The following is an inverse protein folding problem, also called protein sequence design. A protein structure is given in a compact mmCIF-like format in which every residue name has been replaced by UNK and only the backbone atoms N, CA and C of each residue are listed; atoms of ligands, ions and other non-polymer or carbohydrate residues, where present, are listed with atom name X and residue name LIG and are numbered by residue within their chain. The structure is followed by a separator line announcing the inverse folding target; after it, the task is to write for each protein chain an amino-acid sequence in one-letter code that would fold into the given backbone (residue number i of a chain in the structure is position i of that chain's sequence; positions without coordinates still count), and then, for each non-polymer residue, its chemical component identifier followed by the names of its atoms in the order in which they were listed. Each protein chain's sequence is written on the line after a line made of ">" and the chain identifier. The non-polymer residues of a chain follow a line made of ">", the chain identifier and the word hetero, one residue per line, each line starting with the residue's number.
data_IF_911919445654
#
_entry.id   IF_911919445654
#
_cell.length_a   1.000
_cell.length_b   1.000
_cell.length_c   1.000
_cell.angle_alpha   90.00
_cell.angle_beta   90.00
_cell.angle_gamma   90.00
#
_symmetry.space_group_name_H-M   'P 1'
#
loop_
_entity.id
_entity.type
_entity.pdbx_description
1 polymer ?
#
# COMPACT_ATOMS: atom_id res chain seq x y z
N UNK A 1 4.99 -8.54 -18.87
CA UNK A 1 3.96 -8.35 -17.95
C UNK A 1 3.66 -7.77 -16.96
N UNK A 2 3.35 -6.84 -16.13
CA UNK A 2 3.47 -7.00 -14.73
C UNK A 2 2.08 -7.00 -13.90
N UNK A 3 2.34 -7.47 -12.82
CA UNK A 3 1.29 -7.36 -11.85
C UNK A 3 0.90 -6.48 -11.53
N UNK A 4 -0.64 -6.05 -10.64
CA UNK A 4 -1.06 -4.99 -10.51
C UNK A 4 -0.12 -4.37 -9.37
N UNK A 5 1.00 -5.07 -8.47
CA UNK A 5 1.63 -4.41 -7.21
C UNK A 5 2.96 -4.02 -7.77
N UNK A 6 3.49 -4.31 -9.30
CA UNK A 6 4.42 -3.91 -9.62
C UNK A 6 5.07 -2.72 -10.43
N UNK A 7 4.20 -1.76 -10.21
CA UNK A 7 3.90 -0.61 -10.68
C UNK A 7 4.82 0.32 -10.08
N UNK A 8 4.97 0.83 -9.07
CA UNK A 8 5.81 1.30 -7.59
C UNK A 8 6.15 1.37 -6.51
N UNK A 9 7.06 1.28 -6.22
CA UNK A 9 7.14 0.87 -4.92
C UNK A 9 7.98 1.59 -3.64
N UNK A 10 7.81 2.15 -2.84
CA UNK A 10 8.66 3.01 -2.63
C UNK A 10 8.58 3.08 -0.57
N UNK A 11 9.80 2.62 -0.77
CA UNK A 11 10.31 2.23 1.38
C UNK A 11 11.06 3.17 1.39
N UNK A 12 10.57 3.99 2.28
CA UNK A 12 11.45 5.52 3.47
C UNK A 12 11.54 4.62 4.73
N UNK A 13 12.57 4.00 5.30
CA UNK A 13 12.96 3.86 6.18
C UNK A 13 12.75 4.31 7.39
N UNK A 14 13.36 6.07 7.13
CA UNK A 14 13.30 6.64 8.33
C UNK A 14 12.15 7.41 8.65
N UNK A 15 11.11 7.39 7.41
CA UNK A 15 9.97 7.94 7.50
C UNK A 15 8.70 6.70 8.26
N UNK A 16 8.99 5.55 8.00
CA UNK A 16 8.79 4.36 8.59
C UNK A 16 7.73 4.15 7.75
N UNK A 17 7.38 3.94 6.49
CA UNK A 17 6.55 4.16 5.91
C UNK A 17 7.00 3.35 4.44
N UNK A 18 5.71 2.93 3.94
CA UNK A 18 6.13 2.12 2.46
C UNK A 18 4.65 2.85 1.24
N UNK A 19 4.86 3.65 0.56
CA UNK A 19 3.92 3.89 -0.72
C UNK A 19 3.80 2.72 -1.64
N UNK A 20 3.17 1.93 -2.08
CA UNK A 20 2.95 1.02 -3.23
C UNK A 20 1.81 1.66 -4.33
N UNK A 21 2.66 2.24 -5.71
CA UNK A 21 1.86 2.70 -6.97
C UNK A 21 1.16 1.24 -7.21
N UNK A 22 -0.37 1.79 -7.70
CA UNK A 22 -1.09 0.77 -8.45
C UNK A 22 -1.10 1.40 -9.90
N UNK A 23 -0.94 1.98 -10.35
CA UNK A 23 -0.91 2.65 -11.60
C UNK A 23 -0.76 4.20 -11.64
N UNK A 24 -0.60 5.14 -12.71
CA UNK A 24 -0.01 6.35 -12.72
C UNK A 24 -1.71 7.41 -13.01
N UNK A 25 -2.71 6.88 -12.60
CA UNK A 25 -3.63 8.16 -12.85
C UNK A 25 -3.92 8.67 -11.73
N UNK A 26 -4.30 10.47 -11.89
CA UNK A 26 -3.98 11.33 -10.59
C UNK A 26 -5.10 10.77 -9.65
N UNK A 27 -4.85 11.14 -8.77
CA UNK A 27 -5.36 11.02 -6.97
C UNK A 27 -6.63 11.89 -7.42
N UNK A 28 -7.69 11.32 -7.26
CA UNK A 28 -8.92 12.18 -6.97
C UNK A 28 -9.13 12.19 -5.74
N UNK A 29 -9.21 11.40 -4.52
CA UNK A 29 -9.25 11.59 -3.17
C UNK A 29 -8.55 9.94 -2.49
N UNK A 30 -8.52 10.27 -1.38
CA UNK A 30 -7.80 9.37 -0.16
C UNK A 30 -8.43 9.03 0.76
N UNK A 31 -8.65 7.51 0.46
CA UNK A 31 -9.57 7.16 2.19
C UNK A 31 -8.92 6.50 3.00
N UNK A 32 -8.50 7.27 4.57
CA UNK A 32 -8.26 6.31 5.51
C UNK A 32 -8.70 5.38 6.42
N UNK A 33 -7.99 4.33 6.38
CA UNK A 33 -8.79 3.20 6.87
C UNK A 33 -8.48 2.95 8.66
N UNK A 34 -7.33 3.54 8.59
CA UNK A 34 -7.27 3.77 10.23
C UNK A 34 -5.55 4.71 9.97
N UNK A 35 -5.45 5.02 11.25
CA UNK A 35 -3.71 5.96 11.45
C UNK A 35 -2.65 5.25 10.60
N UNK A 36 -3.09 4.17 9.98
CA UNK A 36 -1.81 3.71 9.65
C UNK A 36 -2.04 3.26 7.96
N UNK A 37 -3.14 3.68 7.78
CA UNK A 37 -3.45 2.88 6.30
C UNK A 37 -4.33 3.65 5.44
N UNK A 38 -3.61 4.00 4.17
CA UNK A 38 -4.47 5.00 3.51
C UNK A 38 -4.54 4.56 1.95
N UNK A 39 -5.42 4.77 1.34
CA UNK A 39 -5.81 4.43 0.15
C UNK A 39 -6.39 5.40 -0.40
N UNK A 40 -5.11 5.60 -1.91
CA UNK A 40 -6.23 6.93 -2.82
C UNK A 40 -6.61 6.06 -3.89
N UNK A 41 -7.22 6.96 -4.32
CA UNK A 41 -8.81 6.48 -5.08
C UNK A 41 -8.59 7.70 -6.54
N UNK A 42 -8.95 7.34 -8.28
CA UNK A 42 -8.94 7.91 -8.87
C UNK A 42 -10.29 8.26 -9.06
N UNK A 43 -11.13 9.17 -10.13
CA UNK A 43 -11.85 9.37 -10.51
C UNK A 43 -13.32 8.45 -10.55
N UNK A 44 -12.54 7.68 -11.04
CA UNK A 44 -14.09 6.46 -11.51
C UNK A 44 -13.65 5.52 -10.08
N UNK A 45 -12.94 5.77 -9.07
CA UNK A 45 -13.37 4.66 -7.30
C UNK A 45 -11.98 3.86 -7.56
N UNK A 46 -11.60 3.77 -8.22
CA UNK A 46 -10.33 2.90 -8.83
C UNK A 46 -9.02 2.61 -7.41
N UNK A 47 -8.62 1.78 -6.55
CA UNK A 47 -7.73 2.38 -5.73
C UNK A 47 -6.26 2.02 -6.98
N UNK A 48 -5.68 3.24 -6.63
CA UNK A 48 -4.61 3.99 -7.49
C UNK A 48 -3.28 3.49 -6.92
N UNK A 49 -2.86 3.79 -5.13
CA UNK A 49 -2.39 4.06 -4.80
C UNK A 49 -2.03 3.43 -2.97
N UNK A 50 -1.23 2.75 -2.11
CA UNK A 50 -1.57 2.46 -0.95
C UNK A 50 -0.37 2.85 -0.10
N UNK A 51 -0.88 3.92 1.03
CA UNK A 51 0.33 4.23 2.07
C UNK A 51 -0.05 3.54 3.58
N UNK A 52 1.44 3.36 3.75
CA UNK A 52 1.44 2.33 4.99
C UNK A 52 2.24 3.25 6.00
N UNK A 53 1.88 3.71 6.82
CA UNK A 53 2.58 4.42 8.15
C UNK A 53 3.02 3.24 9.33
N UNK A 54 3.93 3.54 9.66
CA UNK A 54 4.27 2.91 11.04
C UNK A 54 4.78 1.17 10.88
N UNK A 55 5.17 0.78 9.69
CA UNK A 55 5.49 -0.42 9.11
C UNK A 55 5.84 -1.36 9.90
N UNK A 56 7.06 -0.36 10.66
CA UNK A 56 8.11 -1.16 11.92
C UNK A 56 7.29 -2.25 12.80
N UNK A 57 6.00 -1.46 13.18
CA UNK A 57 5.28 -1.81 14.21
C UNK A 57 3.93 -3.50 13.69
N UNK A 58 4.12 -3.34 11.62
CA UNK A 58 3.48 -4.64 11.11
C UNK A 58 2.31 -3.69 10.85
N UNK A 59 2.12 -4.60 9.73
CA UNK A 59 1.24 -4.38 8.55
C UNK A 59 -0.19 -4.96 8.63
N UNK A 60 -1.26 -4.81 8.69
CA UNK A 60 -2.47 -5.70 8.59
C UNK A 60 -3.10 -5.30 7.51
N UNK A 61 -3.26 -6.80 6.67
CA UNK A 61 -3.23 -6.43 4.99
C UNK A 61 -4.78 -6.38 4.93
N UNK A 62 -5.71 -7.18 5.61
CA UNK A 62 -6.80 -7.38 5.52
C UNK A 62 -7.50 -5.84 5.46
N UNK A 63 -8.63 -6.26 4.51
CA UNK A 63 -9.03 -4.35 4.03
C UNK A 63 -8.43 -4.29 2.43
N UNK A 64 -7.06 -4.59 3.04
CA UNK A 64 -6.64 -3.51 1.49
C UNK A 64 -6.66 -4.45 0.20
N UNK A 65 -6.89 -3.19 -0.79
CA UNK A 65 -6.88 -4.77 -2.17
C UNK A 65 -4.93 -5.04 -2.48
N UNK A 66 -5.79 -6.18 -3.14
CA UNK A 66 -4.11 -6.69 -3.51
C UNK A 66 -3.81 -7.45 -2.24
N UNK A 67 -4.55 -7.80 -1.46
CA UNK A 67 -3.99 -8.09 0.35
C UNK A 67 -3.12 -9.22 0.27
N UNK A 68 -3.23 -10.50 -0.71
CA UNK A 68 -2.26 -11.75 -0.65
C UNK A 68 -0.89 -11.01 -1.49
N UNK A 69 -0.74 -10.61 -2.58
CA UNK A 69 0.21 -10.14 -3.55
C UNK A 69 1.00 -8.68 -2.28
N UNK A 70 0.51 -7.93 -1.78
CA UNK A 70 0.76 -7.07 -1.17
C UNK A 70 1.68 -7.45 0.55
N UNK A 71 1.00 -8.83 0.53
CA UNK A 71 1.70 -9.35 2.09
C UNK A 71 2.69 -10.12 1.93
N UNK A 72 3.03 -10.78 0.76
CA UNK A 72 4.53 -11.02 0.00
C UNK A 72 5.57 -10.05 -0.23
N UNK A 73 4.89 -8.81 -0.76
CA UNK A 73 5.92 -7.58 -0.47
C UNK A 73 6.71 -7.12 0.44
N UNK A 74 5.32 -7.02 1.51
CA UNK A 74 5.90 -6.77 2.98
C UNK A 74 6.79 -7.49 3.34
N UNK A 75 6.64 -9.04 3.25
CA UNK A 75 7.44 -10.46 3.84
C UNK A 75 8.44 -9.76 3.36
N UNK A 76 8.97 -9.83 1.93
CA UNK A 76 10.37 -9.95 1.28
C UNK A 76 11.20 -8.40 1.56
N UNK A 77 10.32 -7.41 2.47
CA UNK A 77 10.97 -6.28 2.66
C UNK A 77 11.47 -6.59 4.41
N UNK A 78 11.22 -7.75 5.05
CA UNK A 78 11.32 -8.23 6.10
C UNK A 78 10.24 -6.95 7.43
N UNK A 79 8.76 -7.00 6.94
CA UNK A 79 7.82 -6.24 7.77
C UNK A 79 7.18 -7.20 8.22
N UNK A 80 6.66 -7.33 9.25
CA UNK A 80 6.04 -8.06 9.71
C UNK A 80 4.28 -7.72 9.12
N UNK A 81 3.63 -9.19 8.69
CA UNK A 81 2.02 -9.01 8.17
C UNK A 81 1.00 -9.57 8.65
N UNK A 82 0.07 -8.83 9.08
CA UNK A 82 -0.65 -9.42 9.82
C UNK A 82 -2.30 -9.68 9.16
N UNK A 83 -3.25 -10.25 9.30
CA UNK A 83 -4.56 -10.41 8.50
C UNK A 83 -5.41 -8.98 9.36
#
# INVERSE_FOLDING_TARGET
>A
MTGPLSHKIEYDKEADAIYIGLNEKPVSYTKSLDDSRNIDFDADNNPIGIELLNVSSGVTVGKLPFAGPLARILENLNIKVGV
#
